data_IF_709613572141
#
_entry.id   IF_709613572141
#
_cell.length_a   1.000
_cell.length_b   1.000
_cell.length_c   1.000
_cell.angle_alpha   90.00
_cell.angle_beta   90.00
_cell.angle_gamma   90.00
#
_symmetry.space_group_name_H-M   'P 1'
#
loop_
_entity.id
_entity.type
_entity.pdbx_description
1 polymer ?
#
# COMPACT_ATOMS: atom_id res chain seq x y z
N UNK A 1 -16.00 -20.98 -11.19
CA UNK A 1 -17.61 -21.14 -10.75
C UNK A 1 -17.43 -22.39 -9.75
N UNK A 2 -18.61 -22.51 -9.16
CA UNK A 2 -18.68 -23.78 -8.04
C UNK A 2 -20.22 -24.35 -8.29
N UNK A 3 -19.75 -25.50 -8.54
CA UNK A 3 -21.02 -26.34 -9.00
C UNK A 3 -20.94 -27.68 -7.80
N UNK A 4 -21.97 -27.68 -7.41
CA UNK A 4 -22.29 -28.70 -6.24
C UNK A 4 -20.93 -28.94 -5.22
N UNK A 5 -20.10 -27.85 -4.72
CA UNK A 5 -19.73 -27.72 -3.62
C UNK A 5 -18.28 -27.96 -3.67
N UNK A 6 -17.83 -28.08 -5.32
CA UNK A 6 -16.79 -28.52 -6.04
C UNK A 6 -16.10 -27.02 -6.75
N UNK A 7 -15.24 -26.92 -6.68
CA UNK A 7 -14.70 -25.46 -7.07
C UNK A 7 -13.57 -25.47 -8.35
N UNK A 8 -14.26 -25.10 -10.06
CA UNK A 8 -13.64 -25.68 -11.31
C UNK A 8 -13.76 -24.33 -11.94
N UNK A 9 -12.98 -25.20 -12.81
CA UNK A 9 -13.06 -24.03 -14.45
C UNK A 9 -13.97 -24.40 -15.35
N UNK A 10 -14.57 -23.86 -16.53
CA UNK A 10 -15.99 -24.08 -17.47
C UNK A 10 -14.49 -24.05 -19.03
N UNK A 11 -14.89 -25.26 -19.46
CA UNK A 11 -14.42 -25.22 -20.93
C UNK A 11 -15.38 -25.36 -22.09
N UNK A 12 -15.26 -25.02 -23.06
CA UNK A 12 -16.35 -25.17 -24.31
C UNK A 12 -17.73 -24.50 -24.28
N UNK A 13 -17.10 -23.39 -23.37
CA UNK A 13 -18.49 -22.53 -23.44
C UNK A 13 -19.33 -22.13 -24.79
N UNK A 14 -18.82 -22.26 -25.94
CA UNK A 14 -19.86 -22.19 -26.93
C UNK A 14 -20.66 -23.40 -27.97
N UNK A 15 -19.83 -24.57 -27.57
CA UNK A 15 -20.41 -25.46 -27.96
C UNK A 15 -21.44 -26.65 -26.79
N UNK A 16 -20.90 -26.73 -25.71
CA UNK A 16 -21.17 -27.55 -24.71
C UNK A 16 -20.24 -27.67 -23.24
N UNK A 17 -20.95 -26.33 -22.36
CA UNK A 17 -20.21 -26.17 -21.38
C UNK A 17 -19.78 -26.87 -20.61
N UNK A 18 -18.49 -27.39 -20.45
CA UNK A 18 -17.87 -28.52 -19.83
C UNK A 18 -17.38 -28.25 -18.34
N UNK A 19 -18.37 -28.68 -16.90
CA UNK A 19 -16.81 -28.97 -15.70
C UNK A 19 -16.15 -29.32 -15.51
N UNK A 20 -14.99 -28.42 -15.44
CA UNK A 20 -13.54 -29.49 -15.17
C UNK A 20 -13.72 -29.02 -13.74
N UNK A 21 -14.25 -30.09 -12.71
CA UNK A 21 -13.63 -30.03 -11.61
C UNK A 21 -12.04 -30.10 -11.11
N UNK A 22 -11.60 -29.05 -10.03
CA UNK A 22 -9.89 -28.70 -10.11
C UNK A 22 -9.89 -29.68 -8.34
N UNK A 23 -9.28 -30.53 -8.57
CA UNK A 23 -8.63 -31.39 -7.13
C UNK A 23 -7.62 -30.32 -6.53
N UNK A 24 -7.76 -29.45 -5.78
CA UNK A 24 -6.94 -28.26 -5.50
C UNK A 24 -7.06 -29.10 -4.04
N UNK A 25 -5.75 -29.86 -3.44
CA UNK A 25 -5.50 -29.99 -2.13
C UNK A 25 -6.11 -28.91 -1.23
N UNK A 26 -7.00 -29.10 -0.47
CA UNK A 26 -7.37 -28.31 0.71
C UNK A 26 -6.27 -27.18 1.13
N UNK A 27 -5.19 -27.54 1.27
CA UNK A 27 -4.15 -26.64 1.67
C UNK A 27 -3.79 -25.32 0.64
N UNK A 28 -3.72 -25.69 -0.87
CA UNK A 28 -4.20 -24.81 -2.02
C UNK A 28 -5.11 -23.85 -2.00
N UNK A 29 -6.16 -24.33 -1.81
CA UNK A 29 -7.63 -23.46 -1.13
C UNK A 29 -7.80 -22.69 0.14
N UNK A 30 -7.15 -22.99 0.98
CA UNK A 30 -6.94 -22.06 2.07
C UNK A 30 -6.17 -21.21 2.34
N UNK A 31 -4.77 -21.89 1.44
CA UNK A 31 -3.71 -20.73 1.23
C UNK A 31 -4.41 -19.47 0.08
N UNK A 32 -5.24 -20.13 -0.65
CA UNK A 32 -5.57 -18.99 -1.43
C UNK A 32 -6.36 -17.98 -0.82
N UNK A 33 -7.36 -18.32 -0.18
CA UNK A 33 -8.53 -18.01 0.88
C UNK A 33 -7.40 -16.97 1.91
N UNK A 34 -6.56 -17.52 2.33
CA UNK A 34 -5.74 -16.99 3.49
C UNK A 34 -4.74 -15.48 2.27
N UNK A 35 -5.08 -15.90 1.13
CA UNK A 35 -3.98 -14.72 0.37
C UNK A 35 -5.51 -13.77 0.05
N UNK A 36 -6.13 -13.85 -0.34
CA UNK A 36 -7.74 -13.53 -0.62
C UNK A 36 -7.83 -11.77 0.54
N UNK A 37 -7.94 -12.82 1.85
CA UNK A 37 -7.94 -12.24 2.84
C UNK A 37 -6.83 -10.81 2.98
N UNK A 38 -5.38 -11.49 3.06
CA UNK A 38 -4.59 -9.81 3.26
C UNK A 38 -4.75 -9.37 1.74
N UNK A 39 -5.15 -9.96 1.15
CA UNK A 39 -5.35 -8.57 -0.02
C UNK A 39 -6.28 -7.49 0.37
N UNK A 40 -7.49 -7.98 0.58
CA UNK A 40 -8.31 -7.15 0.90
C UNK A 40 -8.53 -6.25 2.00
N UNK A 41 -7.30 -6.84 2.71
CA UNK A 41 -6.63 -5.77 3.98
C UNK A 41 -6.27 -4.91 3.22
N UNK A 42 -5.00 -4.94 2.85
CA UNK A 42 -4.01 -4.35 2.14
C UNK A 42 -4.95 -2.78 1.27
N UNK A 43 -5.88 -3.70 0.70
CA UNK A 43 -6.26 -2.08 -0.49
C UNK A 43 -7.02 -1.54 0.68
N UNK A 44 -8.11 -1.78 1.58
CA UNK A 44 -8.70 -1.72 2.62
C UNK A 44 -7.86 0.11 3.56
N UNK A 45 -6.84 -1.08 3.47
CA UNK A 45 -5.59 -0.15 4.23
C UNK A 45 -5.22 1.11 3.49
N UNK A 46 -4.80 0.97 2.10
CA UNK A 46 -4.23 1.92 1.27
C UNK A 46 -5.06 2.88 0.58
N UNK A 47 -6.41 2.61 1.02
CA UNK A 47 -7.58 2.77 -0.09
C UNK A 47 -7.97 3.91 1.01
N UNK A 48 -8.20 3.43 2.10
CA UNK A 48 -8.23 4.34 3.35
C UNK A 48 -7.43 5.79 3.77
N UNK A 49 -6.03 5.23 3.79
CA UNK A 49 -5.05 6.10 4.06
C UNK A 49 -4.59 7.11 3.35
N UNK A 50 -4.81 6.77 1.67
CA UNK A 50 -4.94 7.49 0.13
C UNK A 50 -5.83 8.67 0.48
N UNK A 51 -7.21 8.25 0.38
CA UNK A 51 -8.29 8.87 0.36
C UNK A 51 -8.79 9.75 1.29
N UNK A 52 -8.19 9.46 2.65
CA UNK A 52 -8.44 10.28 4.00
C UNK A 52 -7.63 11.28 4.57
N UNK A 53 -5.84 10.93 4.30
CA UNK A 53 -4.86 11.15 4.76
C UNK A 53 -4.57 11.26 5.85
N UNK A 54 -5.28 10.05 6.62
CA UNK A 54 -5.32 9.94 8.11
C UNK A 54 -4.84 8.16 8.27
N UNK A 55 -4.15 7.77 9.18
CA UNK A 55 -3.74 6.51 9.69
C UNK A 55 -4.96 5.57 9.53
N UNK A 56 -4.95 4.62 9.18
CA UNK A 56 -5.65 3.02 10.26
C UNK A 56 -4.95 2.31 10.88
N UNK A 57 -4.84 2.47 12.32
CA UNK A 57 -4.37 1.28 12.95
C UNK A 57 -4.84 0.53 13.35
N UNK A 58 -5.99 0.22 12.64
CA UNK A 58 -7.12 -1.39 13.55
C UNK A 58 -6.96 -1.72 12.01
N UNK A 59 -6.53 -1.48 10.97
CA UNK A 59 -7.14 -1.98 9.57
C UNK A 59 -5.52 -3.10 9.57
N UNK A 60 -4.75 -1.85 10.07
CA UNK A 60 -2.89 -2.08 9.95
C UNK A 60 -2.84 -3.34 10.49
N UNK A 61 -2.97 -3.45 11.82
CA UNK A 61 -3.01 -4.45 12.94
C UNK A 61 -3.88 -5.50 12.21
N UNK A 62 -4.49 -5.66 11.83
CA UNK A 62 -5.60 -6.51 10.85
C UNK A 62 -4.70 -7.06 10.01
N UNK A 63 -4.20 -6.62 9.25
CA UNK A 63 -3.29 -6.79 8.04
C UNK A 63 -2.37 -7.58 8.19
N UNK A 64 -1.26 -6.86 9.30
CA UNK A 64 -0.27 -7.81 9.89
C UNK A 64 -0.47 -8.88 10.38
N UNK A 65 -1.71 -9.77 11.54
CA UNK A 65 -2.09 -10.57 12.06
C UNK A 65 -2.42 -11.18 10.79
N UNK A 66 -3.31 -11.06 9.66
CA UNK A 66 -3.56 -11.93 8.63
C UNK A 66 -2.16 -12.67 7.92
N UNK A 67 -0.94 -11.74 7.40
CA UNK A 67 0.08 -11.67 7.27
C UNK A 67 1.13 -12.67 8.16
N UNK A 68 1.23 -12.10 8.78
CA UNK A 68 1.90 -13.39 10.36
C UNK A 68 1.41 -15.01 10.37
N UNK A 69 0.16 -14.90 10.85
CA UNK A 69 -0.79 -16.55 10.63
C UNK A 69 -0.51 -17.49 8.73
N UNK A 70 -0.50 -16.12 7.86
CA UNK A 70 -0.05 -16.57 6.49
C UNK A 70 1.53 -17.15 6.51
N UNK A 71 2.48 -17.04 7.04
CA UNK A 71 3.75 -16.97 7.13
C UNK A 71 4.13 -17.99 7.97
N UNK A 72 3.31 -17.99 9.32
CA UNK A 72 3.45 -18.88 9.98
C UNK A 72 2.97 -20.77 9.38
N UNK A 73 2.57 -20.73 8.87
CA UNK A 73 1.78 -21.79 7.89
C UNK A 73 1.97 -22.15 6.62
N UNK A 74 2.63 -21.12 5.84
CA UNK A 74 3.24 -21.51 4.81
C UNK A 74 4.30 -20.56 4.02
N UNK A 75 4.95 -19.75 5.32
CA UNK A 75 5.82 -19.39 5.03
C UNK A 75 6.19 -17.70 4.17
N UNK A 76 7.12 -17.30 3.52
CA UNK A 76 6.49 -15.83 2.93
C UNK A 76 5.93 -15.78 1.76
N UNK A 77 5.47 -14.84 1.47
CA UNK A 77 4.45 -14.51 0.02
C UNK A 77 5.60 -15.04 -1.32
N UNK A 78 7.12 -14.09 -0.47
CA UNK A 78 7.92 -14.06 -1.85
C UNK A 78 8.60 -15.46 -2.07
N UNK A 79 8.28 -16.36 -1.16
CA UNK A 79 8.95 -17.97 -1.30
C UNK A 79 8.41 -18.55 -2.80
N UNK A 80 8.98 -19.39 -3.47
CA UNK A 80 9.25 -19.83 -4.94
C UNK A 80 7.80 -20.32 -4.63
N UNK A 81 7.26 -21.09 -4.04
CA UNK A 81 6.03 -22.14 -4.13
C UNK A 81 4.73 -21.35 -3.82
N UNK A 82 5.18 -19.70 -3.15
CA UNK A 82 4.01 -18.85 -2.70
C UNK A 82 3.86 -18.13 -4.07
N UNK A 83 4.66 -17.62 -4.25
CA UNK A 83 5.11 -16.55 -5.64
C UNK A 83 4.69 -17.15 -6.83
N UNK A 84 4.60 -18.29 -7.11
CA UNK A 84 4.21 -19.53 -8.31
C UNK A 84 2.42 -19.10 -8.82
N UNK A 85 1.84 -19.69 -7.16
CA UNK A 85 0.96 -19.66 -6.80
C UNK A 85 0.01 -18.40 -6.84
N UNK A 86 0.45 -17.11 -6.50
CA UNK A 86 0.33 -16.09 -6.64
C UNK A 86 -0.22 -15.20 -7.86
N UNK A 87 1.39 -15.72 -8.83
CA UNK A 87 1.39 -15.37 -10.20
C UNK A 87 0.49 -15.66 -11.25
N UNK A 88 -0.12 -16.60 -10.76
CA UNK A 88 -1.46 -17.17 -11.75
C UNK A 88 -2.67 -16.89 -11.58
N UNK A 89 -2.95 -15.72 -10.32
CA UNK A 89 -3.75 -15.03 -10.07
C UNK A 89 -3.37 -13.25 -10.72
N UNK A 90 -4.39 -12.84 -11.58
CA UNK A 90 -4.27 -11.45 -11.89
C UNK A 90 -4.45 -10.19 -11.31
N UNK A 91 -4.65 -10.59 -10.26
CA UNK A 91 -3.68 -9.70 -9.21
C UNK A 91 -3.07 -9.71 -8.35
N UNK A 92 -2.11 -11.17 -8.25
CA UNK A 92 -0.84 -12.07 -7.38
C UNK A 92 0.17 -11.31 -7.39
N UNK A 93 0.72 -10.34 -8.06
CA UNK A 93 1.80 -9.39 -8.51
C UNK A 93 2.09 -8.19 -7.42
N UNK A 94 1.02 -7.56 -7.29
CA UNK A 94 1.57 -6.32 -5.84
C UNK A 94 1.39 -6.58 -4.94
N UNK A 95 0.94 -8.32 -4.35
CA UNK A 95 1.16 -8.94 -2.97
C UNK A 95 2.50 -9.00 -2.93
N UNK A 96 3.68 -9.51 -3.21
CA UNK A 96 4.82 -9.75 -3.73
C UNK A 96 5.24 -8.57 -3.27
N UNK A 97 4.63 -7.46 -3.24
CA UNK A 97 5.63 -5.46 -2.72
C UNK A 97 5.33 -5.71 -1.02
N UNK A 98 4.78 -6.81 -0.49
CA UNK A 98 4.53 -6.88 0.94
C UNK A 98 5.45 -7.24 1.72
N UNK A 99 6.89 -7.85 0.87
CA UNK A 99 7.94 -8.06 1.29
C UNK A 99 9.19 -7.32 0.62
N UNK A 100 9.99 -7.37 0.82
CA UNK A 100 11.02 -7.15 0.75
C UNK A 100 12.23 -7.99 1.14
N UNK A 101 13.16 -7.86 -0.15
CA UNK A 101 14.09 -8.92 0.09
C UNK A 101 15.79 -8.20 0.79
N UNK A 102 15.71 -8.13 2.23
CA UNK A 102 17.27 -8.10 2.46
C UNK A 102 17.76 -9.09 3.20
N UNK A 103 19.57 -9.33 2.57
CA UNK A 103 20.26 -10.07 2.71
C UNK A 103 20.33 -11.67 2.89
N UNK A 104 18.92 -11.94 1.32
CA UNK A 104 18.53 -13.42 1.16
C UNK A 104 17.15 -13.96 2.05
N UNK A 105 17.01 -12.79 3.01
CA UNK A 105 15.53 -13.19 3.90
C UNK A 105 14.25 -12.18 3.23
N UNK A 106 13.19 -12.50 3.61
CA UNK A 106 12.01 -11.80 3.49
C UNK A 106 11.60 -10.92 4.63
N UNK A 107 11.29 -9.51 4.66
CA UNK A 107 10.92 -9.03 5.72
C UNK A 107 10.21 -8.16 5.38
N UNK A 108 8.92 -7.48 6.25
CA UNK A 108 7.77 -6.94 5.86
C UNK A 108 8.05 -5.28 5.11
N UNK A 109 7.28 -4.99 4.65
CA UNK A 109 7.34 -3.17 3.74
C UNK A 109 7.12 -2.40 4.89
N UNK A 110 7.12 -1.72 4.65
CA UNK A 110 6.06 -0.53 5.42
C UNK A 110 5.25 0.13 5.60
N UNK A 111 4.43 -0.23 4.59
CA UNK A 111 2.81 -0.30 5.51
C UNK A 111 2.65 -1.29 6.12
N UNK A 112 3.22 -2.27 6.72
CA UNK A 112 3.41 -2.81 8.20
C UNK A 112 2.97 -2.20 9.64
N UNK A 113 4.06 -0.99 9.35
CA UNK A 113 4.52 0.02 10.02
C UNK A 113 3.76 1.46 10.36
N UNK A 114 3.94 2.26 9.22
CA UNK A 114 2.95 3.60 8.63
C UNK A 114 3.03 3.35 7.69
N UNK A 115 2.04 4.14 7.68
CA UNK A 115 1.19 5.13 6.36
C UNK A 115 2.32 5.43 5.39
N UNK A 116 2.26 4.25 4.21
CA UNK A 116 2.69 4.55 2.73
C UNK A 116 1.83 5.06 1.86
N UNK A 117 0.60 5.38 1.79
CA UNK A 117 -0.14 6.21 0.69
C UNK A 117 -0.17 7.51 0.77
N UNK A 118 0.09 8.11 1.58
CA UNK A 118 0.83 9.64 2.00
C UNK A 118 1.48 9.99 2.66
N UNK A 119 2.45 11.54 3.27
CA UNK A 119 3.36 11.48 3.32
C UNK A 119 2.75 11.98 5.05
N UNK A 120 3.21 11.54 5.64
CA UNK A 120 2.79 11.65 7.19
C UNK A 120 3.71 12.97 7.73
N UNK A 121 4.76 13.71 6.77
CA UNK A 121 5.58 14.76 7.54
C UNK A 121 5.52 15.98 6.06
N UNK A 122 4.95 16.57 5.79
CA UNK A 122 5.13 17.65 4.68
C UNK A 122 6.85 17.63 4.94
N UNK A 123 7.49 17.50 3.37
CA UNK A 123 8.97 18.23 3.27
C UNK A 123 9.45 19.11 4.10
N UNK A 124 9.67 19.33 4.58
CA UNK A 124 10.82 20.78 5.41
C UNK A 124 11.28 21.81 4.17
N UNK A 125 10.46 22.54 3.26
CA UNK A 125 11.36 23.23 2.74
C UNK A 125 12.88 23.61 3.13
N UNK A 126 13.77 23.03 1.99
CA UNK A 126 15.11 23.82 2.43
C UNK A 126 15.42 25.20 2.07
N UNK A 127 14.51 25.91 1.50
CA UNK A 127 14.44 27.75 1.52
C UNK A 127 13.28 28.16 1.15
N UNK A 128 13.32 29.50 1.01
CA UNK A 128 11.87 30.54 1.22
C UNK A 128 10.96 29.95 -0.37
N UNK A 129 12.13 29.95 -1.32
CA UNK A 129 11.38 29.17 -2.43
C UNK A 129 11.23 28.33 -2.88
N UNK A 130 11.62 27.27 -2.30
CA UNK A 130 10.86 26.03 -2.23
C UNK A 130 9.58 26.04 -1.72
N UNK A 131 9.74 26.30 0.05
CA UNK A 131 8.49 26.90 0.32
C UNK A 131 7.48 27.11 -0.35
N UNK A 132 7.78 28.40 -1.49
CA UNK A 132 6.62 29.39 -2.34
C UNK A 132 6.43 28.37 -3.17
N UNK A 133 6.95 27.54 -3.65
CA UNK A 133 6.58 26.67 -4.77
C UNK A 133 5.57 25.53 -4.41
N UNK A 134 6.07 24.88 -3.02
CA UNK A 134 5.39 23.87 -2.04
C UNK A 134 3.46 24.75 -2.04
N UNK A 135 3.75 26.19 -1.52
CA UNK A 135 2.49 26.71 -1.45
C UNK A 135 1.61 26.99 -2.41
N UNK A 136 2.22 27.39 -4.13
CA UNK A 136 1.59 27.91 -4.97
C UNK A 136 1.25 26.30 -5.48
N UNK A 137 1.34 25.45 -5.48
CA UNK A 137 1.37 23.89 -5.54
C UNK A 137 0.16 23.01 -5.50
N UNK A 138 0.18 23.44 -3.85
CA UNK A 138 -0.56 22.85 -2.93
C UNK A 138 -2.22 23.77 -2.71
N UNK A 139 -2.13 24.85 -2.98
CA UNK A 139 -3.49 25.63 -2.82
C UNK A 139 -3.36 27.04 -3.88
N UNK A 140 -2.90 26.86 -5.15
CA UNK A 140 -2.96 27.74 -6.12
C UNK A 140 -2.61 29.19 -5.57
N UNK A 141 -2.22 29.31 -4.31
CA UNK A 141 -2.40 30.91 -4.16
C UNK A 141 -1.37 30.32 -2.86
N UNK A 142 -0.41 32.05 -2.38
CA UNK A 142 0.35 32.19 -1.31
C UNK A 142 0.11 31.95 0.01
N UNK A 143 0.27 30.74 0.60
CA UNK A 143 0.07 30.92 1.98
C UNK A 143 1.19 31.01 2.90
N UNK A 144 1.30 32.29 3.28
CA UNK A 144 2.51 32.64 4.28
C UNK A 144 2.64 31.76 5.66
N UNK A 145 1.52 31.54 6.00
CA UNK A 145 1.61 30.61 7.35
C UNK A 145 2.24 29.05 6.93
N UNK A 146 1.36 28.77 5.58
CA UNK A 146 1.80 27.57 5.12
C UNK A 146 3.79 27.29 4.92
N UNK A 147 3.76 28.23 4.35
CA UNK A 147 5.00 28.57 3.83
C UNK A 147 6.63 28.45 5.17
N UNK A 148 5.66 29.30 6.24
CA UNK A 148 5.95 29.41 7.59
C UNK A 148 6.29 28.06 8.78
N UNK A 149 5.40 26.95 7.62
CA UNK A 149 5.71 26.11 8.69
C UNK A 149 6.89 25.31 8.04
N UNK A 150 6.85 25.42 7.06
CA UNK A 150 7.98 24.26 6.34
C UNK A 150 8.81 24.70 5.80
N UNK A 151 9.09 25.91 6.55
CA UNK A 151 11.29 26.24 6.81
C UNK A 151 11.30 25.69 7.75
N UNK A 152 12.46 25.33 8.51
CA UNK A 152 13.61 24.95 8.94
C UNK A 152 13.30 25.92 10.66
N UNK A 153 13.29 25.39 11.75
CA UNK A 153 13.29 26.61 12.26
C UNK A 153 14.13 27.49 12.90
N UNK A 154 15.03 27.61 12.49
CA UNK A 154 16.75 28.54 12.33
C UNK A 154 16.47 29.76 11.19
N UNK A 155 15.07 29.26 10.29
CA UNK A 155 15.23 30.08 8.76
C UNK A 155 13.46 30.91 9.21
N UNK A 156 12.85 30.46 10.21
CA UNK A 156 11.69 31.24 10.90
C UNK A 156 11.95 32.82 11.38
N UNK A 157 13.39 33.06 11.36
CA UNK A 157 13.34 34.48 11.26
C UNK A 157 12.24 35.00 10.82
N UNK A 158 11.68 36.72 11.64
CA UNK A 158 11.46 37.38 10.92
C UNK A 158 11.95 38.21 10.18
N UNK A 159 12.90 38.31 10.02
CA UNK A 159 13.46 39.10 8.74
C UNK A 159 13.15 38.06 7.69
N UNK A 160 13.90 36.19 7.63
CA UNK A 160 12.92 35.58 6.28
C UNK A 160 12.00 35.83 5.65
N UNK A 161 11.18 36.17 6.73
CA UNK A 161 9.72 35.65 6.75
C UNK A 161 9.39 37.60 5.75
N UNK A 162 9.80 38.03 6.26
CA UNK A 162 9.83 39.88 5.52
C UNK A 162 10.35 39.68 4.26
N UNK A 163 11.32 39.41 4.12
CA UNK A 163 11.96 39.21 2.74
C UNK A 163 11.00 38.19 1.68
N UNK A 164 10.44 37.39 2.08
CA UNK A 164 9.54 36.89 1.45
C UNK A 164 7.95 37.65 0.70
N UNK A 165 7.87 38.49 2.14
CA UNK A 165 6.72 39.54 1.37
C UNK A 165 7.28 40.07 0.72
N UNK A 166 8.56 40.67 0.90
CA UNK A 166 8.61 42.10 -0.23
C UNK A 166 9.60 41.48 -1.45
N UNK A 167 9.51 40.24 -1.87
CA UNK A 167 9.47 39.74 -3.03
C UNK A 167 8.07 39.62 -3.61
N UNK A 168 7.27 39.26 -2.91
CA UNK A 168 5.90 39.17 -3.51
C UNK A 168 5.21 40.44 -4.20
N UNK A 169 5.45 41.33 -3.79
CA UNK A 169 4.78 42.61 -4.06
C UNK A 169 5.70 43.16 -5.32
#
# INVERSE_FOLDING_TARGET
>A
MVQGGQIGYLSNLHLSPTFHPMDLPLSRISRLKAYVEIRESYHRLYDYEANNHLADPEEREKLNRLYDDFVRRWGALNLQANADLLKMAATGAEMLFLERSEGGRYIKADIFDHPTAFALTESVAADPSEALCASLNKFGTVELPYMTYLLPVNSKSEAVIKAIKERLV
#
